data_IF_393319535625
#
_entry.id   IF_393319535625
#
_cell.length_a   1.000
_cell.length_b   1.000
_cell.length_c   1.000
_cell.angle_alpha   90.00
_cell.angle_beta   90.00
_cell.angle_gamma   90.00
#
_symmetry.space_group_name_H-M   'P 1'
#
loop_
_entity.id
_entity.type
_entity.pdbx_description
1 polymer ?
#
# COMPACT_ATOMS: atom_id res chain seq x y z
N UNK A 1 -3.01 6.94 1.73
CA UNK A 1 -3.47 7.78 0.96
C UNK A 1 -3.39 8.83 2.29
N UNK A 2 -3.74 10.25 2.09
CA UNK A 2 -3.48 11.10 3.00
C UNK A 2 -5.33 11.42 3.70
N UNK A 3 -5.34 10.60 5.22
CA UNK A 3 -6.45 10.66 5.97
C UNK A 3 -7.25 12.46 5.86
N UNK A 4 -6.62 13.12 4.85
CA UNK A 4 -7.13 14.51 5.39
C UNK A 4 -8.22 14.95 4.70
N UNK A 5 -8.74 14.63 3.30
CA UNK A 5 -10.25 14.77 3.01
C UNK A 5 -10.99 14.04 3.91
N UNK A 6 -10.72 13.46 4.43
CA UNK A 6 -12.25 12.44 5.76
C UNK A 6 -12.24 13.37 6.78
N UNK A 7 -10.70 13.80 7.61
CA UNK A 7 -10.84 14.87 8.15
C UNK A 7 -11.31 15.91 8.38
N UNK A 8 -11.32 16.42 6.86
CA UNK A 8 -11.86 17.93 6.70
C UNK A 8 -13.79 17.82 5.96
N UNK A 9 -14.01 16.52 5.69
CA UNK A 9 -15.55 16.34 5.97
C UNK A 9 -16.26 16.25 7.42
N UNK A 10 -15.58 15.26 7.96
CA UNK A 10 -16.16 14.99 9.61
C UNK A 10 -15.82 16.84 10.35
N UNK A 11 -14.83 17.90 10.22
CA UNK A 11 -14.89 18.76 10.94
C UNK A 11 -16.25 19.62 10.34
N UNK A 12 -16.32 19.72 9.29
CA UNK A 12 -17.59 20.27 8.52
C UNK A 12 -18.90 19.66 8.99
N UNK A 13 -18.87 18.69 9.80
CA UNK A 13 -20.39 18.23 10.52
C UNK A 13 -21.10 17.12 9.26
N UNK A 14 -20.35 16.17 8.01
CA UNK A 14 -20.84 15.72 7.19
C UNK A 14 -21.49 14.43 7.82
N UNK A 15 -20.57 13.93 8.54
CA UNK A 15 -20.85 12.72 9.28
C UNK A 15 -21.76 12.52 10.05
N UNK A 16 -22.84 11.36 10.35
CA UNK A 16 -22.98 11.24 11.59
C UNK A 16 -22.23 11.14 12.96
N UNK A 17 -22.18 11.45 14.62
CA UNK A 17 -21.18 10.89 15.46
C UNK A 17 -21.47 10.03 15.74
N UNK A 18 -21.06 8.66 15.62
CA UNK A 18 -21.41 7.23 15.77
C UNK A 18 -21.38 6.81 17.35
N UNK A 19 -20.29 7.64 18.02
CA UNK A 19 -19.51 7.38 19.48
C UNK A 19 -20.78 6.66 20.43
N UNK A 20 -21.99 7.24 20.35
CA UNK A 20 -23.18 6.76 21.31
C UNK A 20 -23.40 5.08 21.02
N UNK A 21 -23.10 4.64 19.91
CA UNK A 21 -23.78 3.31 19.29
C UNK A 21 -22.58 2.17 18.95
N UNK A 22 -21.04 2.83 18.64
CA UNK A 22 -20.17 1.74 18.56
C UNK A 22 -19.16 1.80 19.87
N UNK A 23 -19.09 2.64 21.19
CA UNK A 23 -18.44 2.40 22.40
C UNK A 23 -18.80 1.49 23.47
N UNK A 24 -18.16 1.01 24.27
CA UNK A 24 -18.57 0.86 25.39
C UNK A 24 -19.60 -0.11 25.49
N UNK A 25 -20.88 -0.40 26.35
CA UNK A 25 -21.65 -1.51 25.64
C UNK A 25 -22.88 -1.53 24.37
N UNK A 26 -22.44 -0.29 24.09
CA UNK A 26 -23.26 -0.07 22.91
C UNK A 26 -22.63 -1.23 21.89
N UNK A 27 -21.85 -1.40 21.57
CA UNK A 27 -21.06 -1.55 20.62
C UNK A 27 -21.26 -3.47 20.64
N UNK A 28 -21.65 -4.26 21.43
CA UNK A 28 -22.21 -5.20 21.81
C UNK A 28 -23.50 -5.81 20.96
N UNK A 29 -24.54 -4.91 21.33
CA UNK A 29 -25.53 -4.78 20.10
C UNK A 29 -25.36 -5.60 18.13
N UNK A 30 -23.99 -4.60 17.90
CA UNK A 30 -23.58 -5.18 16.82
C UNK A 30 -21.96 -6.46 16.86
N UNK A 31 -22.47 -7.27 16.94
CA UNK A 31 -21.61 -8.55 17.06
C UNK A 31 -20.30 -8.50 16.42
N UNK A 32 -20.58 -8.52 15.09
CA UNK A 32 -19.79 -8.63 14.17
C UNK A 32 -18.76 -7.18 14.24
N UNK A 33 -19.54 -6.05 14.26
CA UNK A 33 -18.52 -5.19 14.61
C UNK A 33 -17.41 -4.98 15.72
N UNK A 34 -18.04 -5.46 16.54
CA UNK A 34 -17.47 -5.96 17.78
C UNK A 34 -16.05 -6.28 17.90
N UNK A 35 -15.67 -7.04 16.44
CA UNK A 35 -14.51 -8.09 16.56
C UNK A 35 -13.50 -7.19 15.41
N UNK A 36 -14.29 -6.04 15.42
CA UNK A 36 -12.98 -5.24 14.64
C UNK A 36 -12.03 -4.13 15.65
N UNK A 37 -10.74 -4.39 15.40
CA UNK A 37 -9.56 -3.88 16.37
C UNK A 37 -10.24 -2.73 16.68
N UNK A 38 -9.72 -2.33 18.15
CA UNK A 38 -9.48 -1.22 18.27
C UNK A 38 -8.60 -0.36 17.72
N UNK A 39 -7.99 -0.40 17.40
CA UNK A 39 -6.59 0.32 16.98
C UNK A 39 -7.17 0.69 15.22
N UNK A 40 -8.24 -0.38 14.37
CA UNK A 40 -8.81 -0.03 12.91
C UNK A 40 -9.48 0.83 13.13
N UNK A 41 -10.66 1.05 14.49
CA UNK A 41 -11.55 2.00 14.39
C UNK A 41 -10.97 3.56 15.43
N UNK A 42 -9.83 3.54 15.41
CA UNK A 42 -9.32 4.99 15.45
C UNK A 42 -8.57 5.84 14.57
N UNK A 43 -8.88 4.96 13.22
CA UNK A 43 -8.71 5.52 11.88
C UNK A 43 -10.17 6.70 11.47
N UNK A 44 -11.17 6.03 12.28
CA UNK A 44 -12.10 7.22 12.04
C UNK A 44 -12.66 7.58 13.08
N UNK A 45 -11.98 7.98 13.54
CA UNK A 45 -11.76 8.72 14.98
C UNK A 45 -11.30 9.90 14.97
N UNK A 46 -12.08 11.46 15.21
CA UNK A 46 -11.70 12.67 15.02
C UNK A 46 -12.21 13.34 16.53
N UNK A 47 -11.09 14.58 17.17
CA UNK A 47 -11.90 14.95 18.57
C UNK A 47 -12.54 14.55 19.28
N UNK A 48 -12.27 12.89 19.37
CA UNK A 48 -13.06 12.17 20.50
C UNK A 48 -13.99 11.53 20.15
N UNK A 49 -14.62 11.63 18.44
CA UNK A 49 -15.47 10.88 18.21
C UNK A 49 -15.48 9.90 16.83
N UNK A 50 -16.22 9.11 16.59
CA UNK A 50 -16.73 8.11 15.62
C UNK A 50 -16.85 8.21 14.64
N UNK A 51 -17.09 8.44 13.41
CA UNK A 51 -17.33 9.27 12.30
C UNK A 51 -18.21 7.84 10.83
N UNK A 52 -17.83 6.68 11.50
CA UNK A 52 -17.88 5.43 10.31
C UNK A 52 -17.13 3.81 11.19
N UNK A 53 -17.89 3.02 10.09
CA UNK A 53 -17.67 2.04 10.87
C UNK A 53 -16.39 1.70 9.49
N UNK A 54 -15.05 1.38 10.16
CA UNK A 54 -13.49 1.23 9.72
C UNK A 54 -13.93 -0.49 8.62
N UNK A 55 -13.48 -0.22 7.60
CA UNK A 55 -13.10 -1.49 6.48
C UNK A 55 -11.97 -2.10 7.06
N UNK A 56 -11.52 -2.94 7.97
CA UNK A 56 -10.20 -3.50 8.20
C UNK A 56 -9.25 -3.75 6.89
N UNK A 57 -8.18 -4.21 7.32
CA UNK A 57 -7.11 -4.35 5.96
C UNK A 57 -6.21 -4.85 6.81
N UNK A 58 -5.10 -5.36 6.25
CA UNK A 58 -4.00 -6.33 7.06
C UNK A 58 -2.62 -5.02 7.15
N UNK A 59 -2.31 -4.92 8.35
CA UNK A 59 -0.89 -3.55 8.54
C UNK A 59 0.16 -3.63 7.80
N UNK A 60 0.66 -4.85 7.21
CA UNK A 60 1.70 -5.06 6.15
C UNK A 60 1.94 -4.45 5.31
N UNK A 61 3.23 -3.78 4.77
CA UNK A 61 3.54 -2.86 3.65
C UNK A 61 3.70 -3.66 2.20
N UNK A 62 3.75 -3.15 1.45
CA UNK A 62 4.45 -3.27 0.13
C UNK A 62 6.19 -3.59 -0.22
N UNK A 63 6.04 -5.23 -0.76
CA UNK A 63 7.97 -5.35 -0.90
C UNK A 63 7.36 -5.41 -2.64
N UNK A 64 9.39 -5.17 -2.99
CA UNK A 64 9.42 -5.57 -4.22
C UNK A 64 9.23 -7.03 -4.75
N UNK A 65 8.58 -7.16 -5.75
CA UNK A 65 8.69 -8.50 -6.63
C UNK A 65 9.88 -8.57 -7.96
N UNK A 66 10.77 -9.38 -7.79
CA UNK A 66 11.67 -9.35 -9.11
C UNK A 66 11.28 -10.67 -9.54
N UNK A 67 11.73 -10.77 -10.87
CA UNK A 67 11.64 -11.85 -11.81
C UNK A 67 12.97 -12.75 -11.72
N UNK A 68 12.90 -13.57 -10.76
CA UNK A 68 13.71 -15.03 -10.68
C UNK A 68 13.94 -15.97 -11.67
N UNK A 69 13.41 -16.21 -12.60
CA UNK A 69 13.57 -16.62 -13.83
C UNK A 69 14.38 -16.02 -14.57
N UNK A 70 14.57 -14.78 -14.54
CA UNK A 70 15.53 -14.03 -14.98
C UNK A 70 16.85 -13.76 -14.16
N UNK A 71 17.17 -14.05 -13.13
CA UNK A 71 17.70 -13.86 -12.40
C UNK A 71 19.22 -15.28 -12.42
N UNK A 72 18.02 -15.90 -12.29
CA UNK A 72 18.36 -17.67 -12.53
C UNK A 72 19.05 -17.58 -14.00
N UNK A 73 18.33 -17.17 -15.26
CA UNK A 73 18.91 -17.10 -16.60
C UNK A 73 20.43 -16.26 -16.33
N UNK A 74 20.44 -15.14 -16.41
CA UNK A 74 21.56 -14.90 -16.07
C UNK A 74 22.39 -15.01 -14.88
N UNK A 75 22.73 -16.37 -14.27
CA UNK A 75 23.16 -16.42 -13.38
C UNK A 75 23.43 -15.62 -11.80
N UNK A 76 22.66 -14.74 -11.63
CA UNK A 76 22.89 -14.15 -10.65
C UNK A 76 22.11 -14.69 -9.43
N UNK A 77 22.35 -14.36 -8.41
CA UNK A 77 22.16 -15.12 -6.45
C UNK A 77 21.22 -13.67 -6.75
N UNK A 78 20.47 -14.67 -5.41
CA UNK A 78 19.82 -14.11 -4.63
C UNK A 78 20.31 -12.54 -4.11
N UNK A 79 19.90 -11.06 -4.08
CA UNK A 79 20.22 -10.12 -3.97
C UNK A 79 20.62 -9.97 -2.34
N UNK A 80 22.01 -9.67 -1.47
CA UNK A 80 22.21 -9.31 -0.11
C UNK A 80 22.44 -8.57 0.01
N UNK A 81 23.16 -7.46 -0.61
CA UNK A 81 23.40 -6.31 0.02
C UNK A 81 22.52 -5.29 -1.39
N UNK A 82 22.55 -4.04 -1.19
CA UNK A 82 22.06 -2.70 -2.01
C UNK A 82 22.57 -2.78 -3.18
N UNK A 83 23.96 -3.03 -3.25
CA UNK A 83 24.68 -3.06 -4.49
C UNK A 83 24.38 -4.18 -5.10
N UNK A 84 23.64 -5.54 -4.42
CA UNK A 84 23.60 -6.89 -5.43
C UNK A 84 22.11 -6.57 -6.16
N UNK A 85 21.33 -5.95 -5.57
CA UNK A 85 20.37 -5.27 -6.11
C UNK A 85 20.27 -4.19 -7.14
N UNK A 86 21.27 -3.36 -7.31
CA UNK A 86 22.07 -2.13 -8.16
C UNK A 86 21.79 -3.33 -9.51
N UNK A 87 23.03 -3.71 -9.03
CA UNK A 87 23.36 -4.55 -10.26
C UNK A 87 22.55 -5.89 -10.75
N UNK A 88 21.91 -6.42 -10.20
CA UNK A 88 20.80 -6.79 -10.66
C UNK A 88 19.91 -6.49 -11.18
N UNK A 89 19.48 -4.96 -11.48
CA UNK A 89 18.33 -4.49 -11.74
C UNK A 89 19.09 -3.94 -13.33
N UNK A 90 20.52 -3.19 -12.92
CA UNK A 90 21.17 -3.06 -13.97
C UNK A 90 21.51 -4.19 -14.96
N UNK A 91 21.54 -5.73 -14.69
CA UNK A 91 21.52 -6.68 -15.54
C UNK A 91 20.34 -7.25 -16.44
N UNK A 92 19.60 -6.74 -15.87
CA UNK A 92 18.01 -7.11 -16.50
C UNK A 92 17.80 -5.94 -17.16
N UNK A 93 18.41 -5.24 -17.12
CA UNK A 93 18.44 -3.89 -18.74
C UNK A 93 19.43 -3.92 -19.44
N UNK A 94 20.59 -4.99 -19.52
CA UNK A 94 22.02 -4.89 -20.17
C UNK A 94 22.02 -6.25 -21.21
N UNK A 95 21.46 -7.38 -20.65
CA UNK A 95 21.80 -8.69 -20.70
C UNK A 95 20.65 -9.58 -21.01
N UNK A 96 19.88 -8.89 -21.64
CA UNK A 96 18.90 -10.06 -22.03
C UNK A 96 18.23 -11.05 -21.73
N UNK A 97 17.74 -10.40 -20.60
CA UNK A 97 16.91 -12.13 -19.22
C UNK A 97 15.71 -12.31 -20.17
N UNK A 98 15.25 -12.13 -21.06
CA UNK A 98 14.07 -12.96 -21.53
C UNK A 98 14.73 -13.20 -22.87
N UNK A 99 15.41 -13.40 -23.47
CA UNK A 99 16.71 -13.84 -24.28
C UNK A 99 15.56 -13.74 -26.08
N UNK A 100 15.35 -12.96 -25.74
CA UNK A 100 14.94 -12.59 -27.19
C UNK A 100 15.77 -11.67 -28.36
N UNK A 101 17.41 -11.62 -28.03
CA UNK A 101 18.00 -11.10 -28.73
C UNK A 101 17.75 -9.01 -29.04
N UNK A 102 16.93 -8.60 -28.33
CA UNK A 102 16.56 -7.08 -27.88
C UNK A 102 17.46 -6.60 -26.54
N UNK A 103 17.59 -5.58 -27.27
CA UNK A 103 17.35 -4.72 -25.66
C UNK A 103 16.37 -3.89 -25.65
N UNK A 104 15.34 -4.48 -24.86
CA UNK A 104 13.97 -3.81 -24.82
C UNK A 104 13.78 -4.77 -23.47
N UNK A 105 14.54 -4.87 -22.23
CA UNK A 105 14.27 -4.91 -20.78
C UNK A 105 14.73 -4.20 -20.03
N UNK A 106 14.15 -3.97 -19.02
CA UNK A 106 14.96 -3.04 -17.83
C UNK A 106 14.25 -3.40 -16.35
N UNK A 107 15.26 -3.18 -15.57
CA UNK A 107 15.63 -3.19 -14.22
C UNK A 107 14.02 -3.21 -13.71
N UNK A 108 13.83 -2.11 -13.60
CA UNK A 108 12.69 -1.33 -13.14
C UNK A 108 11.92 0.09 -13.98
N UNK A 109 10.74 -0.34 -13.58
CA UNK A 109 9.83 1.28 -13.71
C UNK A 109 9.76 2.28 -12.74
N UNK A 110 8.93 2.86 -12.91
CA UNK A 110 8.79 4.65 -12.11
C UNK A 110 6.93 3.80 -11.29
N UNK A 111 6.97 3.69 -9.89
CA UNK A 111 6.01 4.48 -9.17
C UNK A 111 6.12 5.45 -8.36
N UNK A 112 5.27 6.57 -8.30
CA UNK A 112 5.51 7.82 -7.46
C UNK A 112 5.14 9.22 -7.97
N UNK A 113 4.70 9.84 -7.03
CA UNK A 113 4.04 11.44 -7.60
C UNK A 113 4.55 12.52 -6.50
N UNK A 114 5.53 12.08 -5.87
CA UNK A 114 5.28 12.90 -4.90
C UNK A 114 7.30 13.11 -4.42
N UNK A 115 7.89 13.07 -3.16
CA UNK A 115 8.95 13.46 -2.81
C UNK A 115 9.53 11.73 -2.91
N UNK A 116 9.31 10.82 -3.12
CA UNK A 116 9.80 9.17 -3.08
C UNK A 116 10.79 9.01 -4.23
N UNK A 117 9.89 10.35 -5.39
CA UNK A 117 10.82 10.24 -6.61
C UNK A 117 10.65 8.83 -7.61
N UNK A 118 11.17 8.71 -7.84
CA UNK A 118 11.49 6.99 -9.16
C UNK A 118 11.53 5.93 -8.51
N UNK A 119 11.48 5.64 -7.12
CA UNK A 119 11.34 4.98 -6.00
C UNK A 119 10.29 3.56 -6.20
N UNK A 120 9.88 2.57 -7.26
CA UNK A 120 9.15 1.59 -7.30
C UNK A 120 8.66 1.10 -6.23
N UNK A 121 7.40 1.51 -5.92
CA UNK A 121 7.16 1.02 -4.33
C UNK A 121 8.08 1.18 -3.22
N UNK A 122 8.70 2.47 -3.69
CA UNK A 122 9.82 2.78 -2.41
C UNK A 122 11.20 1.44 -1.97
N UNK A 123 11.20 0.58 -2.98
CA UNK A 123 12.25 -0.73 -2.76
C UNK A 123 13.71 0.54 -1.80
N UNK A 124 14.25 1.75 -2.64
CA UNK A 124 15.33 2.31 -2.74
C UNK A 124 14.80 3.00 -0.96
N UNK A 125 13.88 3.42 -0.80
CA UNK A 125 13.29 4.26 0.46
C UNK A 125 13.40 2.97 1.74
N UNK A 126 12.76 2.33 1.12
CA UNK A 126 12.68 0.77 2.26
C UNK A 126 14.32 0.68 2.56
N UNK A 127 14.76 -0.31 2.17
CA UNK A 127 16.36 -0.21 2.05
C UNK A 127 16.81 0.42 2.90
N UNK A 128 17.10 1.52 3.08
CA UNK A 128 17.18 3.03 3.47
C UNK A 128 17.19 3.44 5.04
N UNK A 129 15.91 2.65 5.23
CA UNK A 129 15.05 2.81 6.57
C UNK A 129 15.00 4.99 6.21
N UNK A 130 14.27 4.89 5.20
CA UNK A 130 13.80 6.15 4.88
C UNK A 130 12.24 6.10 6.18
N UNK A 131 12.24 6.90 6.99
CA UNK A 131 10.47 7.35 7.61
C UNK A 131 9.57 7.58 6.33
N UNK A 132 8.22 7.18 7.29
CA UNK A 132 7.42 6.91 6.65
C UNK A 132 6.40 8.67 6.91
N UNK A 133 6.34 9.51 5.56
CA UNK A 133 6.37 10.91 5.75
C UNK A 133 7.03 11.69 6.96
N UNK A 134 6.82 11.46 7.53
CA UNK A 134 7.21 11.84 9.04
C UNK A 134 7.96 11.07 10.32
N UNK A 135 8.97 11.57 10.70
CA UNK A 135 9.77 10.68 12.02
C UNK A 135 9.40 11.44 13.60
N UNK A 136 8.64 10.54 14.39
CA UNK A 136 8.68 11.22 16.02
C UNK A 136 9.89 11.13 16.25
N UNK A 137 10.54 12.63 17.16
CA UNK A 137 11.33 12.48 17.38
C UNK A 137 11.08 12.32 19.29
N UNK A 138 12.78 12.11 19.84
CA UNK A 138 12.27 11.75 21.38
C UNK A 138 11.94 12.86 21.97
N UNK A 139 11.83 13.70 22.03
CA UNK A 139 11.28 15.18 21.85
C UNK A 139 9.63 15.63 21.98
N UNK A 140 8.96 14.33 20.74
CA UNK A 140 8.27 14.79 20.37
C UNK A 140 7.48 15.73 19.40
N UNK A 141 8.87 16.30 18.59
CA UNK A 141 8.72 16.86 17.45
C UNK A 141 8.67 16.14 15.87
N UNK A 142 8.61 16.55 14.88
CA UNK A 142 8.30 15.50 13.86
C UNK A 142 9.48 16.34 12.88
N UNK A 143 10.24 15.19 12.61
CA UNK A 143 11.01 15.67 11.12
C UNK A 143 10.73 15.19 10.21
N UNK A 144 10.67 15.38 9.01
CA UNK A 144 10.05 14.86 7.51
C UNK A 144 10.71 14.53 6.64
N UNK A 145 10.30 13.31 6.41
CA UNK A 145 11.15 12.10 5.81
C UNK A 145 12.06 12.84 4.88
N UNK A 146 11.74 14.06 4.10
CA UNK A 146 13.14 14.38 3.16
C UNK A 146 14.12 14.84 3.86
N UNK A 147 13.94 15.37 4.95
CA UNK A 147 15.49 15.94 6.28
C UNK A 147 16.01 15.10 6.47
N UNK A 148 16.24 13.64 6.40
CA UNK A 148 16.89 12.72 7.34
C UNK A 148 17.89 12.20 5.89
N UNK A 149 19.32 12.24 6.00
CA UNK A 149 19.99 11.15 6.02
C UNK A 149 19.84 10.23 5.47
N UNK A 150 18.60 9.48 5.76
CA UNK A 150 18.07 7.85 4.70
C UNK A 150 17.26 9.04 3.78
N UNK A 151 16.73 9.61 3.38
CA UNK A 151 16.49 9.77 2.36
C UNK A 151 17.30 10.33 1.30
N UNK A 152 18.50 11.28 2.03
CA UNK A 152 19.73 11.21 0.66
C UNK A 152 19.81 9.95 0.44
N UNK A 153 21.02 8.89 1.01
CA UNK A 153 21.04 7.88 0.54
C UNK A 153 20.06 7.74 -0.98
N UNK A 154 18.53 7.10 -0.05
CA UNK A 154 17.73 6.95 -1.36
C UNK A 154 17.44 7.28 -2.46
N UNK A 155 18.00 9.20 -2.43
CA UNK A 155 17.60 9.44 -3.71
C UNK A 155 19.12 9.65 -4.38
N UNK A 156 19.88 9.05 -3.72
CA UNK A 156 21.56 8.84 -4.62
C UNK A 156 21.40 7.85 -5.16
N UNK A 157 21.11 6.85 -4.50
CA UNK A 157 21.37 5.41 -5.27
C UNK A 157 19.64 5.21 -6.36
N UNK A 158 18.90 6.48 -6.34
CA UNK A 158 17.91 6.33 -7.52
C UNK A 158 18.34 7.00 -8.49
N UNK A 159 19.32 7.66 -8.44
CA UNK A 159 20.23 8.48 -9.37
C UNK A 159 21.24 7.24 -10.02
N UNK A 160 21.82 6.84 -9.20
CA UNK A 160 23.00 5.62 -9.28
C UNK A 160 22.28 4.67 -10.85
N UNK A 161 20.93 4.22 -10.54
CA UNK A 161 19.66 3.42 -10.85
C UNK A 161 19.70 3.99 -12.40
N UNK A 162 19.78 5.64 -12.39
CA UNK A 162 19.33 6.27 -13.46
C UNK A 162 20.50 5.98 -14.58
N UNK A 163 21.83 6.43 -14.05
CA UNK A 163 23.25 6.46 -14.24
C UNK A 163 23.17 5.22 -14.84
N UNK A 164 22.72 3.90 -14.61
CA UNK A 164 23.41 2.39 -15.02
C UNK A 164 22.47 2.29 -15.82
N UNK A 165 21.20 2.79 -16.30
CA UNK A 165 20.27 2.38 -17.23
C UNK A 165 18.81 1.44 -17.09
N UNK A 166 18.94 1.40 -15.65
CA UNK A 166 18.29 0.68 -15.32
C UNK A 166 16.61 0.66 -15.00
N UNK A 167 16.36 1.82 -15.14
CA UNK A 167 14.94 2.36 -15.76
C UNK A 167 14.39 2.25 -16.96
N UNK A 168 13.37 1.82 -17.16
CA UNK A 168 12.49 1.77 -18.29
C UNK A 168 12.62 3.42 -19.28
N UNK A 169 13.17 3.57 -20.39
CA UNK A 169 12.63 4.57 -20.89
C UNK A 169 11.92 5.70 -20.33
N UNK A 170 10.56 5.03 -20.53
CA UNK A 170 9.44 6.76 -19.94
C UNK A 170 9.10 6.32 -18.19
N UNK A 171 10.01 5.89 -18.14
CA UNK A 171 10.18 5.95 -16.36
C UNK A 171 9.32 7.43 -15.80
N UNK A 172 10.17 8.61 -16.59
CA UNK A 172 9.93 10.04 -15.87
C UNK A 172 8.17 10.44 -16.02
N UNK A 173 7.76 9.49 -16.95
CA UNK A 173 6.03 9.97 -17.10
C UNK A 173 5.31 8.79 -17.14
N UNK A 174 5.53 7.38 -16.47
CA UNK A 174 4.63 6.17 -16.30
C UNK A 174 3.71 6.60 -15.28
N UNK A 175 2.46 6.18 -15.03
CA UNK A 175 1.63 6.37 -14.28
C UNK A 175 2.05 4.34 -13.74
N UNK A 176 1.05 4.42 -12.54
CA UNK A 176 1.45 3.04 -11.65
C UNK A 176 0.42 1.81 -13.01
N UNK A 177 -0.39 2.00 -13.71
CA UNK A 177 -0.96 1.16 -14.38
C UNK A 177 0.07 0.80 -15.66
N UNK A 178 1.11 1.47 -15.92
CA UNK A 178 1.50 1.82 -16.79
C UNK A 178 3.22 1.00 -16.84
N UNK A 179 3.71 1.18 -15.15
CA UNK A 179 4.26 0.10 -14.61
C UNK A 179 4.09 -0.60 -14.16
N UNK A 180 2.98 -1.43 -13.92
CA UNK A 180 2.32 -2.98 -13.79
C UNK A 180 2.67 -3.18 -15.39
N UNK A 181 1.93 -2.63 -16.58
CA UNK A 181 1.57 -3.24 -17.39
C UNK A 181 3.09 -4.06 -18.14
N UNK A 182 4.16 -2.60 -18.13
CA UNK A 182 5.75 -3.09 -17.82
C UNK A 182 5.62 -4.55 -17.52
N UNK A 183 5.74 -4.61 -16.21
CA UNK A 183 5.77 -5.73 -15.74
C UNK A 183 5.41 -6.74 -15.61
N UNK A 184 4.03 -7.05 -15.91
CA UNK A 184 3.51 -7.97 -16.40
C UNK A 184 3.31 -8.28 -17.64
N UNK A 185 3.44 -7.70 -18.98
CA UNK A 185 4.62 -7.60 -20.08
C UNK A 185 5.87 -8.30 -20.38
N UNK A 186 6.76 -8.61 -19.12
CA UNK A 186 8.06 -8.99 -19.93
C UNK A 186 8.77 -7.97 -19.80
N UNK A 187 8.90 -6.46 -19.66
CA UNK A 187 9.63 -5.52 -20.16
C UNK A 187 10.88 -5.14 -19.12
N UNK A 188 9.90 -5.31 -17.81
CA UNK A 188 10.61 -4.78 -16.58
C UNK A 188 10.63 -5.70 -15.30
N UNK A 189 11.76 -5.75 -14.97
CA UNK A 189 12.29 -7.21 -13.76
C UNK A 189 12.07 -7.22 -12.89
N UNK A 190 12.08 -6.10 -11.97
CA UNK A 190 10.86 -5.42 -10.68
C UNK A 190 9.81 -4.70 -10.67
N UNK A 191 8.97 -4.90 -9.68
CA UNK A 191 7.63 -4.15 -9.36
C UNK A 191 7.52 -4.64 -8.07
N UNK A 192 6.42 -3.49 -7.84
CA UNK A 192 6.05 -3.42 -5.91
C UNK A 192 4.47 -3.65 -6.12
N UNK A 193 3.48 -3.98 -5.43
CA UNK A 193 2.69 -4.00 -5.16
C UNK A 193 2.16 -5.37 -4.17
N UNK A 194 0.80 -4.54 -3.67
CA UNK A 194 0.07 -5.48 -2.23
C UNK A 194 0.47 -6.99 -2.05
N UNK A 195 1.42 -7.59 -1.41
CA UNK A 195 1.76 -8.71 -1.50
C UNK A 195 0.67 -9.95 -2.06
N UNK A 196 -0.59 -9.69 -1.46
CA UNK A 196 -1.17 -10.44 -1.98
C UNK A 196 -1.58 -11.01 -3.31
N UNK A 197 -1.19 -9.78 -4.40
CA UNK A 197 -1.21 -9.87 -5.75
C UNK A 197 -0.13 -10.87 -6.20
N UNK A 198 1.36 -10.98 -5.60
CA UNK A 198 1.86 -11.86 -5.63
C UNK A 198 1.96 -13.42 -5.25
N UNK A 199 1.63 -13.31 -4.35
CA UNK A 199 1.65 -14.97 -2.82
C UNK A 199 0.74 -16.25 -3.79
N UNK A 200 -0.31 -15.46 -4.36
CA UNK A 200 -1.39 -16.75 -5.00
C UNK A 200 -1.29 -16.81 -6.16
N UNK A 201 -0.04 -17.72 -6.30
CA UNK A 201 -0.05 -18.17 -7.32
C UNK A 201 -1.41 -18.69 -8.44
N UNK A 202 -1.53 -18.11 -9.23
CA UNK A 202 -2.77 -18.82 -10.25
C UNK A 202 -3.61 -18.66 -10.20
N UNK A 203 -4.35 -17.69 -8.64
CA UNK A 203 -5.93 -17.07 -8.46
C UNK A 203 -6.08 -16.29 -9.39
N UNK A 204 -7.30 -16.51 -10.73
CA UNK A 204 -7.80 -15.15 -11.81
C UNK A 204 -7.20 -14.18 -11.42
N UNK A 205 -6.97 -12.97 -12.04
CA UNK A 205 -6.93 -11.54 -11.65
C UNK A 205 -5.90 -11.05 -10.59
N UNK A 206 -5.03 -12.25 -10.21
CA UNK A 206 -4.10 -11.35 -9.36
C UNK A 206 -2.58 -10.80 -10.33
N UNK A 207 -1.99 -10.12 -10.04
CA UNK A 207 -0.87 -9.57 -11.28
C UNK A 207 -0.21 -11.15 -11.15
N UNK A 208 0.42 -11.96 -10.34
CA UNK A 208 1.39 -12.92 -10.59
C UNK A 208 0.52 -14.01 -11.47
N UNK A 209 -0.93 -14.39 -11.39
CA UNK A 209 -1.39 -14.90 -12.87
C UNK A 209 -1.41 -14.26 -13.95
N UNK A 210 -1.55 -12.67 -14.13
CA UNK A 210 -1.15 -12.11 -15.19
C UNK A 210 -0.15 -12.23 -15.87
N UNK A 211 1.00 -12.28 -14.92
CA UNK A 211 1.84 -11.98 -15.19
C UNK A 211 2.21 -13.91 -16.23
N UNK A 212 2.10 -14.97 -15.16
CA UNK A 212 2.47 -15.85 -16.34
C UNK A 212 1.19 -16.78 -16.87
N UNK A 213 0.00 -15.78 -17.50
CA UNK A 213 -0.29 -16.29 -18.40
C UNK A 213 0.42 -15.64 -19.45
N UNK A 214 0.87 -14.22 -19.65
CA UNK A 214 1.63 -13.66 -20.39
C UNK A 214 3.01 -14.28 -20.87
N UNK A 215 3.44 -14.56 -19.80
CA UNK A 215 5.06 -15.19 -19.35
C UNK A 215 5.17 -17.13 -18.91
N UNK A 216 4.62 -17.76 -19.60
CA UNK A 216 4.05 -19.27 -18.87
C UNK A 216 5.28 -19.82 -17.89
N UNK A 217 6.95 -19.24 -18.14
CA UNK A 217 7.77 -19.76 -17.42
C UNK A 217 8.02 -18.84 -16.61
N UNK A 218 7.41 -18.01 -16.08
CA UNK A 218 8.26 -16.51 -15.27
C UNK A 218 8.02 -17.22 -14.00
N UNK A 219 8.85 -17.10 -12.89
CA UNK A 219 8.82 -17.04 -11.72
C UNK A 219 9.17 -15.49 -11.06
N UNK A 220 9.15 -15.61 -10.13
CA UNK A 220 9.16 -14.51 -8.77
C UNK A 220 9.93 -15.11 -7.68
N UNK A 221 10.86 -13.59 -7.20
CA UNK A 221 10.99 -13.74 -5.77
C UNK A 221 10.75 -12.36 -4.70
N UNK A 222 10.62 -12.29 -3.45
CA UNK A 222 10.16 -11.03 -2.82
C UNK A 222 11.47 -10.54 -2.79
N UNK A 223 11.80 -9.35 -2.58
CA UNK A 223 12.30 -8.43 -2.28
C UNK A 223 12.42 -7.46 -0.82
N UNK A 224 13.01 -8.68 -0.02
CA UNK A 224 12.94 -7.99 1.44
C UNK A 224 13.81 -6.94 1.88
N UNK A 225 13.86 -6.18 2.20
CA UNK A 225 14.37 -5.01 2.74
C UNK A 225 15.29 -5.36 4.30
N UNK A 226 14.46 -6.49 4.98
CA UNK A 226 15.10 -7.41 5.76
C UNK A 226 16.25 -8.44 5.06
N UNK A 227 16.20 -8.61 4.52
CA UNK A 227 16.85 -9.60 3.92
C UNK A 227 18.39 -9.25 3.33
N UNK A 228 18.74 -7.68 3.18
CA UNK A 228 19.46 -7.28 2.56
C UNK A 228 20.28 -6.76 3.32
N UNK A 229 21.49 -6.96 3.43
CA UNK A 229 22.91 -6.51 4.54
C UNK A 229 23.33 -5.35 3.80
N UNK A 230 23.87 -4.56 5.31
CA UNK A 230 23.64 -3.36 5.20
C UNK A 230 22.28 -2.14 5.38
N UNK A 231 20.92 -2.67 4.70
CA UNK A 231 20.36 -2.41 4.88
C UNK A 231 19.56 -1.94 6.66
N UNK A 232 18.80 -0.62 6.58
CA UNK A 232 18.03 -0.59 7.71
C UNK A 232 17.02 -1.15 7.78
N UNK A 233 16.31 -1.60 6.54
CA UNK A 233 15.26 -2.38 6.21
C UNK A 233 14.05 -2.29 6.87
N UNK A 234 13.13 -1.30 6.55
CA UNK A 234 11.61 -0.99 7.06
C UNK A 234 10.98 -1.30 5.73
N UNK A 235 9.34 -1.43 6.46
CA UNK A 235 8.35 -1.72 5.45
C UNK A 235 7.69 -0.25 5.74
N UNK A 236 6.62 -0.11 4.88
CA UNK A 236 5.66 0.99 5.17
C UNK A 236 4.29 0.49 5.43
N UNK A 237 3.94 0.36 7.33
CA UNK A 237 2.77 -0.18 7.60
C UNK A 237 1.41 0.60 6.56
N UNK A 238 -0.05 0.03 6.30
CA UNK A 238 -1.34 0.42 6.02
C UNK A 238 -1.85 0.50 8.00
N UNK A 239 -2.91 1.83 7.29
CA UNK A 239 -3.18 1.86 8.43
C UNK A 239 -4.06 1.22 9.43
N UNK A 240 -4.46 -0.57 8.49
CA UNK A 240 -4.75 -1.22 9.09
C UNK A 240 -6.69 -1.16 8.88
N UNK A 241 -6.71 -0.11 7.67
CA UNK A 241 -8.10 0.05 7.36
C UNK A 241 -7.78 0.44 6.15
N UNK A 242 -8.88 -0.45 5.01
CA UNK A 242 -9.02 0.50 3.49
C UNK A 242 -9.21 1.49 3.27
N UNK A 243 -10.61 1.85 4.14
CA UNK A 243 -11.07 2.44 3.97
C UNK A 243 -12.72 3.23 5.51
N UNK A 244 -13.53 3.47 5.22
CA UNK A 244 -14.92 3.14 6.23
C UNK A 244 -16.13 3.69 5.66
N UNK A 245 -17.41 2.95 5.97
CA UNK A 245 -18.57 3.54 5.79
C UNK A 245 -19.29 4.40 6.20
N UNK A 246 -19.41 5.85 6.44
CA UNK A 246 -20.37 6.79 6.95
C UNK A 246 -21.71 7.23 6.99
N UNK A 247 -22.62 7.79 8.21
CA UNK A 247 -23.44 7.85 8.18
C UNK A 247 -23.55 9.42 7.65
N UNK A 248 -24.58 9.71 6.76
CA UNK A 248 -24.72 10.94 6.55
C UNK A 248 -24.91 11.78 7.86
N UNK A 249 -24.37 12.80 8.19
CA UNK A 249 -25.18 13.77 9.32
C UNK A 249 -26.66 14.15 9.29
N UNK A 250 -27.56 13.98 8.03
CA UNK A 250 -28.90 14.60 7.60
C UNK A 250 -30.00 13.10 8.38
N UNK A 251 -29.15 11.93 8.58
CA UNK A 251 -30.16 10.97 9.33
C UNK A 251 -30.15 11.41 10.66
N UNK A 252 -31.45 11.74 11.14
CA UNK A 252 -31.90 12.11 12.64
C UNK A 252 -32.31 11.13 13.45
N UNK A 253 -32.98 9.97 12.37
CA UNK A 253 -33.65 8.70 13.39
C UNK A 253 -33.22 7.92 14.03
N UNK A 254 -33.33 7.49 15.10
CA UNK A 254 -32.25 6.99 15.80
C UNK A 254 -32.40 5.54 15.56
N UNK A 255 -33.87 5.02 15.50
CA UNK A 255 -34.08 4.26 14.39
C UNK A 255 -33.44 3.05 13.12
N UNK A 256 -33.44 4.33 12.50
CA UNK A 256 -32.56 4.46 11.43
C UNK A 256 -31.83 4.04 10.66
N UNK A 257 -30.59 5.01 12.11
CA UNK A 257 -29.14 5.19 12.68
C UNK A 257 -28.87 3.67 12.86
N UNK A 258 -29.96 2.79 13.53
CA UNK A 258 -29.23 1.26 14.55
C UNK A 258 -29.71 0.37 13.57
N UNK A 259 -30.45 0.70 12.04
CA UNK A 259 -30.91 -0.30 11.54
C UNK A 259 -29.74 -0.22 10.16
N UNK A 260 -29.34 0.63 10.14
CA UNK A 260 -27.88 1.05 8.85
C UNK A 260 -27.02 0.15 10.01
N UNK A 261 -26.82 0.44 11.23
CA UNK A 261 -25.29 -0.37 11.94
C UNK A 261 -25.46 -1.81 11.85
N UNK A 262 -26.60 -2.19 11.90
CA UNK A 262 -27.09 -3.86 11.68
C UNK A 262 -26.97 -4.01 10.39
N UNK A 263 -27.11 -3.40 9.17
CA UNK A 263 -26.67 -4.17 7.87
C UNK A 263 -25.13 -3.75 7.66
N UNK A 264 -24.51 -3.28 8.26
CA UNK A 264 -22.64 -2.49 8.49
C UNK A 264 -22.67 -4.13 9.26
N UNK A 265 -23.63 -4.30 10.18
CA UNK A 265 -22.58 -5.77 11.26
C UNK A 265 -22.99 -6.78 10.68
N UNK A 266 -24.25 -6.99 9.54
CA UNK A 266 -24.15 -8.22 8.97
C UNK A 266 -22.83 -8.23 7.62
N UNK A 267 -22.43 -7.01 7.19
CA UNK A 267 -21.26 -6.82 6.41
C UNK A 267 -19.80 -7.22 7.00
N UNK A 268 -20.16 -7.25 8.07
CA UNK A 268 -19.18 -7.44 8.74
C UNK A 268 -18.67 -8.97 8.97
N UNK A 269 -19.65 -9.36 8.76
CA UNK A 269 -19.82 -11.43 9.38
C UNK A 269 -18.70 -12.26 8.95
N UNK A 270 -17.90 -12.92 10.08
CA UNK A 270 -16.85 -13.37 10.00
C UNK A 270 -16.40 -14.45 8.76
N UNK A 271 -15.37 -14.95 8.77
CA UNK A 271 -14.66 -15.46 7.84
C UNK A 271 -15.41 -17.29 8.23
N UNK A 272 -16.21 -18.20 7.75
CA UNK A 272 -16.66 -19.31 8.09
C UNK A 272 -18.32 -18.98 8.46
N UNK A 273 -18.85 -18.24 7.86
CA UNK A 273 -20.18 -18.07 8.76
C UNK A 273 -21.02 -17.88 7.11
N UNK A 274 -22.36 -18.02 7.45
CA UNK A 274 -23.14 -18.40 6.66
C UNK A 274 -23.51 -17.22 5.49
N UNK A 275 -23.53 -15.91 6.09
CA UNK A 275 -23.38 -14.73 6.05
C UNK A 275 -22.18 -14.58 5.33
N UNK A 276 -21.35 -14.74 5.74
CA UNK A 276 -20.11 -14.49 4.98
C UNK A 276 -19.57 -14.91 3.88
N UNK A 277 -20.42 -16.69 3.98
CA UNK A 277 -20.46 -17.51 2.20
C UNK A 277 -21.44 -17.05 1.14
N UNK A 278 -22.40 -16.38 1.99
CA UNK A 278 -23.40 -15.40 0.92
C UNK A 278 -22.53 -14.35 0.40
N UNK A 279 -22.04 -13.24 1.02
CA UNK A 279 -21.94 -12.03 0.57
C UNK A 279 -20.38 -12.76 -0.46
N UNK A 280 -19.67 -13.28 -0.10
CA UNK A 280 -18.42 -13.38 -0.60
C UNK A 280 -18.55 -14.35 -2.04
N UNK A 281 -19.70 -15.21 -2.05
CA UNK A 281 -19.86 -16.15 -2.65
C UNK A 281 -21.59 -16.17 -3.63
N UNK A 282 -22.34 -15.44 -2.96
CA UNK A 282 -23.57 -15.41 -3.28
C UNK A 282 -24.38 -16.57 -3.34
N UNK A 283 -24.87 -16.92 -4.25
CA UNK A 283 -26.24 -18.58 -4.20
C UNK A 283 -25.73 -19.46 -4.69
N UNK A 284 -25.23 -20.63 -4.29
CA UNK A 284 -24.36 -21.60 -5.04
C UNK A 284 -25.43 -22.34 -5.84
N UNK A 285 -24.68 -22.60 -6.46
CA UNK A 285 -25.19 -22.92 -8.26
C UNK A 285 -25.85 -21.89 -9.05
N UNK A 286 -26.00 -20.67 -8.72
CA UNK A 286 -25.78 -19.50 -9.57
C UNK A 286 -24.54 -18.26 -9.38
N UNK A 287 -24.24 -17.92 -8.38
CA UNK A 287 -23.40 -16.86 -7.83
C UNK A 287 -21.46 -17.70 -8.07
N UNK A 288 -22.26 -18.58 -7.84
CA UNK A 288 -20.47 -19.51 -7.15
C UNK A 288 -20.66 -21.20 -7.56
N UNK A 289 -20.03 -21.97 -7.56
CA UNK A 289 -19.82 -23.14 -7.76
C UNK A 289 -18.86 -23.57 -6.54
N UNK A 290 -19.35 -24.93 -5.72
CA UNK A 290 -18.89 -25.63 -4.64
C UNK A 290 -18.10 -26.82 -5.22
N UNK A 291 -16.24 -26.49 -4.62
CA UNK A 291 -15.88 -27.62 -5.11
C UNK A 291 -16.30 -28.70 -4.13
N UNK A 292 -17.23 -30.23 -4.31
CA UNK A 292 -17.03 -31.24 -3.34
C UNK A 292 -15.97 -31.81 -2.24
N UNK A 293 -14.92 -31.52 -2.91
CA UNK A 293 -13.31 -32.09 -2.51
C UNK A 293 -12.93 -31.13 -1.92
N UNK A 294 -12.73 -30.31 -2.01
CA UNK A 294 -12.06 -28.92 -1.48
C UNK A 294 -12.98 -28.03 -0.22
N UNK A 295 -14.39 -27.98 -0.67
CA UNK A 295 -15.42 -26.90 -0.16
C UNK A 295 -14.78 -25.82 -0.92
N UNK A 296 -14.09 -25.39 -1.45
CA UNK A 296 -13.89 -24.51 -2.51
C UNK A 296 -14.60 -23.49 -3.24
N UNK A 297 -15.05 -22.27 -2.88
CA UNK A 297 -16.21 -21.15 -3.66
C UNK A 297 -15.31 -20.88 -5.42
N UNK A 298 -15.97 -21.22 -6.04
CA UNK A 298 -15.41 -20.13 -7.40
C UNK A 298 -16.76 -19.56 -7.63
N UNK A 299 -16.37 -18.07 -8.28
CA UNK A 299 -17.74 -17.24 -8.68
C UNK A 299 -17.55 -17.67 -10.43
N UNK A 300 -18.97 -17.10 -10.62
CA UNK A 300 -19.38 -17.37 -11.70
C UNK A 300 -19.04 -16.15 -12.19
N UNK A 301 -19.36 -15.43 -13.69
CA UNK A 301 -19.25 -14.10 -14.17
C UNK A 301 -20.37 -13.66 -13.77
N UNK A 302 -22.00 -14.33 -13.38
CA UNK A 302 -22.77 -13.52 -12.55
C UNK A 302 -22.50 -13.09 -11.57
N UNK A 303 -21.35 -13.97 -10.53
CA UNK A 303 -21.58 -13.46 -9.02
C UNK A 303 -20.14 -12.94 -9.14
N UNK A 304 -18.96 -12.93 -9.82
CA UNK A 304 -18.21 -11.50 -9.91
C UNK A 304 -18.70 -9.93 -10.15
N UNK A 305 -20.16 -9.86 -10.95
CA UNK A 305 -21.01 -8.80 -11.19
C UNK A 305 -21.45 -8.42 -10.06
N UNK A 306 -22.34 -9.24 -9.83
CA UNK A 306 -23.07 -8.65 -8.76
C UNK A 306 -22.74 -8.81 -7.33
N UNK A 307 -21.39 -9.57 -7.11
CA UNK A 307 -20.88 -8.75 -5.78
C UNK A 307 -19.69 -7.66 -5.91
N UNK A 308 -19.32 -7.47 -7.00
CA UNK A 308 -18.21 -6.11 -7.68
C UNK A 308 -18.88 -4.91 -6.69
N UNK A 309 -18.98 -4.01 -6.14
CA UNK A 309 -19.62 -2.77 -5.27
C UNK A 309 -19.53 -3.36 -3.68
N UNK A 310 -20.25 -4.47 -3.69
CA UNK A 310 -20.18 -5.35 -2.13
C UNK A 310 -19.00 -4.88 -1.28
N UNK A 311 -17.88 -5.39 -2.10
CA UNK A 311 -16.32 -5.68 -1.67
C UNK A 311 -15.92 -4.08 -0.54
N UNK A 312 -16.67 -2.99 -1.42
CA UNK A 312 -16.18 -1.98 -0.84
C UNK A 312 -16.76 -1.69 0.47
N UNK A 313 -18.25 -2.16 0.89
CA UNK A 313 -18.86 -2.03 2.06
C UNK A 313 -18.53 -3.01 3.19
N UNK A 314 -18.27 -4.08 2.89
CA UNK A 314 -17.89 -5.60 3.28
C UNK A 314 -16.83 -4.58 4.53
N UNK A 315 -17.39 -5.38 6.05
CA UNK A 315 -16.36 -4.64 6.98
C UNK A 315 -15.61 -6.00 7.68
N UNK A 316 -15.69 -7.16 7.12
CA UNK A 316 -14.75 -8.82 7.85
C UNK A 316 -13.92 -8.44 7.41
N UNK A 317 -12.72 -9.03 8.64
CA UNK A 317 -11.56 -9.29 8.95
C UNK A 317 -11.01 -9.30 8.06
N UNK A 318 -9.73 -9.54 7.22
CA UNK A 318 -8.70 -9.71 6.20
C UNK A 318 -8.30 -11.44 6.62
N UNK A 319 -9.19 -12.45 5.80
CA UNK A 319 -8.24 -13.62 5.68
C UNK A 319 -7.67 -14.25 4.50
N UNK A 320 -6.28 -14.98 5.65
CA UNK A 320 -5.91 -15.53 4.24
C UNK A 320 -6.28 -17.22 4.14
N UNK A 321 -6.94 -17.17 3.04
CA UNK A 321 -7.40 -18.67 2.31
C UNK A 321 -7.73 -18.41 0.63
N UNK A 322 -6.83 -19.90 0.44
CA UNK A 322 -6.47 -20.16 -0.74
C UNK A 322 -6.79 -21.87 -0.93
N UNK A 323 -7.89 -22.25 -1.18
CA UNK A 323 -8.21 -23.29 -0.60
C UNK A 323 -7.91 -24.18 -2.32
N UNK A 324 -7.52 -23.39 -3.30
CA UNK A 324 -7.29 -24.12 -4.63
C UNK A 324 -5.41 -24.33 -4.61
N UNK A 325 -5.04 -24.08 -3.41
CA UNK A 325 -3.71 -23.71 -3.59
C UNK A 325 -3.45 -24.40 -2.43
N UNK A 326 -3.07 -25.46 -2.10
CA UNK A 326 -2.22 -25.69 -0.62
C UNK A 326 -0.76 -25.15 -0.33
N UNK A 327 -0.61 -24.97 0.88
CA UNK A 327 0.87 -24.21 1.52
C UNK A 327 0.41 -22.63 1.40
N UNK A 328 -0.27 -22.33 0.01
CA UNK A 328 -0.78 -20.27 -0.18
C UNK A 328 -1.25 -19.93 0.82
N UNK A 329 -1.66 -19.84 2.02
CA UNK A 329 -2.53 -19.72 3.11
C UNK A 329 -1.02 -19.57 4.03
N UNK A 330 -0.04 -20.06 4.28
CA UNK A 330 0.95 -20.56 5.21
C UNK A 330 1.91 -19.50 4.86
N UNK A 331 2.40 -19.81 3.47
CA UNK A 331 3.42 -18.72 2.61
C UNK A 331 2.56 -17.12 2.71
N UNK A 332 1.77 -17.12 2.84
CA UNK A 332 1.27 -15.50 2.98
C UNK A 332 1.23 -15.15 4.29
N UNK A 333 0.61 -15.68 5.62
CA UNK A 333 1.27 -15.45 6.71
C UNK A 333 2.74 -15.26 7.15
N UNK A 334 3.29 -16.22 6.84
CA UNK A 334 4.77 -15.97 6.41
C UNK A 334 5.73 -14.80 6.39
N UNK A 335 4.65 -14.19 5.01
CA UNK A 335 5.26 -13.16 4.38
C UNK A 335 4.76 -12.14 5.07
N UNK A 336 3.46 -12.15 5.45
CA UNK A 336 2.93 -11.05 6.15
C UNK A 336 3.89 -10.65 7.55
N UNK A 337 4.18 -11.58 8.23
CA UNK A 337 4.48 -11.54 9.79
C UNK A 337 6.31 -11.12 9.31
N UNK A 338 6.72 -11.67 8.30
CA UNK A 338 8.03 -11.27 8.08
C UNK A 338 8.16 -9.33 7.61
N UNK A 339 6.95 -9.09 6.94
CA UNK A 339 7.06 -7.47 6.77
C UNK A 339 6.40 -6.54 8.09
N UNK A 340 5.47 -7.11 8.29
CA UNK A 340 5.16 -6.68 10.16
C UNK A 340 6.17 -6.31 11.06
N UNK A 341 6.94 -7.50 10.88
CA UNK A 341 8.20 -6.89 11.95
C UNK A 341 9.22 -6.50 11.73
N UNK A 342 8.85 -5.63 10.17
CA UNK A 342 9.85 -4.32 10.02
C UNK A 342 9.36 -3.16 9.64
N UNK A 343 7.44 -3.57 9.57
CA UNK A 343 7.00 -2.38 9.55
C UNK A 343 6.70 -0.91 10.15
N UNK A 344 7.15 0.02 9.69
CA UNK A 344 6.93 1.40 10.51
C UNK A 344 5.27 2.48 9.59
N UNK A 345 5.30 3.08 10.96
CA UNK A 345 3.81 3.74 11.03
C UNK A 345 4.23 5.11 9.94
N UNK A 346 3.43 5.47 9.42
CA UNK A 346 3.03 7.29 9.56
C UNK A 346 2.17 7.91 10.95
N UNK A 347 3.21 8.63 11.44
CA UNK A 347 2.62 9.14 13.05
C UNK A 347 1.92 10.42 12.18
N UNK A 348 1.81 10.97 11.41
CA UNK A 348 0.78 11.31 10.55
C UNK A 348 -0.56 11.05 10.09
N UNK A 349 -1.02 9.92 10.26
CA UNK A 349 -2.29 9.30 9.88
C UNK A 349 -3.53 10.14 10.92
N UNK A 350 -3.28 10.36 11.88
CA UNK A 350 -4.21 10.42 12.81
C UNK A 350 -4.21 12.26 13.05
N UNK A 351 -3.27 12.54 12.38
CA UNK A 351 -3.07 14.19 12.53
C UNK A 351 -3.95 15.41 11.15
N UNK A 352 -4.69 16.09 12.07
CA UNK A 352 -4.87 17.28 10.87
C UNK A 352 -3.95 18.28 10.71
N UNK A 353 -3.89 18.94 9.31
CA UNK A 353 -3.77 19.71 9.20
C UNK A 353 -3.91 20.86 7.60
N UNK A 354 -4.64 21.80 8.10
CA UNK A 354 -5.59 22.48 7.14
C UNK A 354 -4.65 22.94 5.73
N UNK A 355 -3.24 23.35 6.29
CA UNK A 355 -2.24 23.49 4.98
C UNK A 355 -2.18 22.48 4.23
N UNK A 356 -2.03 20.88 5.00
CA UNK A 356 -1.57 20.43 4.28
C UNK A 356 -2.78 19.57 3.23
N UNK A 357 -4.52 19.83 3.79
CA UNK A 357 -5.50 19.82 2.64
C UNK A 357 -5.35 20.62 1.92
N UNK A 358 -4.86 21.82 1.83
CA UNK A 358 -4.37 22.89 0.66
C UNK A 358 -3.51 22.93 -0.21
N UNK A 359 -2.32 22.65 0.47
CA UNK A 359 -1.11 22.45 -0.49
C UNK A 359 -0.70 21.32 -0.56
N UNK A 360 -0.66 20.12 -0.04
CA UNK A 360 -0.26 18.87 -0.17
C UNK A 360 -0.32 18.66 -1.65
N UNK A 361 -0.73 19.20 -2.49
CA UNK A 361 -0.80 18.15 -4.23
C UNK A 361 0.69 19.08 -4.73
N UNK A 362 0.30 20.69 -4.18
CA UNK A 362 1.26 21.51 -4.89
C UNK A 362 2.60 21.31 -4.30
N UNK A 363 2.87 20.98 -2.64
CA UNK A 363 4.04 20.39 -2.32
C UNK A 363 4.59 19.17 -3.15
N UNK A 364 3.66 17.97 -2.74
CA UNK A 364 4.05 16.46 -3.56
C UNK A 364 4.96 17.56 -4.65
N UNK A 365 4.12 17.65 -6.01
CA UNK A 365 4.23 17.88 -7.51
C UNK A 365 5.71 18.57 -7.45
N UNK A 366 6.10 19.92 -6.86
CA UNK A 366 7.02 19.85 -6.41
C UNK A 366 8.33 19.55 -5.82
N UNK A 367 7.71 18.96 -4.85
CA UNK A 367 9.09 18.03 -4.65
C UNK A 367 9.47 16.89 -5.46
N UNK A 368 8.23 16.60 -6.34
CA UNK A 368 8.46 14.96 -7.46
C UNK A 368 9.28 16.12 -8.40
N UNK A 369 9.52 16.98 -8.65
CA UNK A 369 9.76 17.65 -10.12
C UNK A 369 11.50 17.89 -9.09
N UNK A 370 11.58 18.47 -8.53
CA UNK A 370 13.25 18.68 -7.57
C UNK A 370 13.78 17.40 -7.61
N UNK A 371 13.04 16.47 -7.16
CA UNK A 371 13.88 14.96 -7.33
C UNK A 371 14.16 14.22 -8.40
N UNK A 372 13.09 14.53 -9.22
CA UNK A 372 13.13 13.87 -10.65
C UNK A 372 14.39 14.69 -11.39
N UNK A 373 14.75 15.80 -11.12
CA UNK A 373 15.81 16.74 -11.61
C UNK A 373 16.97 16.06 -11.14
N UNK A 374 16.97 15.69 -9.48
CA UNK A 374 18.52 15.43 -8.99
C UNK A 374 18.65 13.76 -9.61
N UNK A 375 17.73 13.22 -9.92
CA UNK A 375 17.69 11.29 -10.51
C UNK A 375 18.13 11.93 -11.65
N UNK A 376 17.84 12.52 -12.76
CA UNK A 376 18.36 12.57 -14.47
C UNK A 376 19.53 13.49 -13.81
N UNK A 377 19.94 13.76 -13.17
CA UNK A 377 21.50 15.07 -13.05
C UNK A 377 21.26 16.08 -14.09
N UNK A 378 20.04 16.51 -14.15
CA UNK A 378 19.58 17.63 -14.02
C UNK A 378 20.25 19.03 -13.05
N UNK A 379 19.89 18.21 -12.16
CA UNK A 379 19.87 19.02 -10.96
C UNK A 379 21.53 18.10 -10.07
N UNK A 380 22.16 18.71 -9.79
CA UNK A 380 23.43 18.32 -8.57
C UNK A 380 22.58 17.79 -7.69
N UNK A 381 22.79 16.79 -6.45
CA UNK A 381 22.42 15.98 -5.15
C UNK A 381 22.22 17.11 -4.49
N UNK A 382 23.04 18.16 -4.11
CA UNK A 382 23.37 19.04 -3.48
C UNK A 382 22.53 20.13 -3.36
N UNK A 383 21.73 19.92 -4.74
CA UNK A 383 20.12 20.89 -4.41
C UNK A 383 19.41 20.27 -3.76
N UNK A 384 19.40 19.03 -3.44
CA UNK A 384 18.13 18.36 -2.38
C UNK A 384 18.05 20.06 -0.39
N UNK A 385 19.71 20.47 -0.78
CA UNK A 385 19.20 21.36 0.70
C UNK A 385 17.95 23.04 0.49
N UNK A 386 18.46 23.20 -0.61
CA UNK A 386 17.84 24.48 -1.22
C UNK A 386 16.23 23.71 -1.49
N UNK A 387 15.90 22.56 -2.14
CA UNK A 387 13.96 21.90 -2.04
C UNK A 387 14.27 21.77 -0.97
N UNK A 388 14.11 21.38 0.23
CA UNK A 388 14.00 21.64 1.59
C UNK A 388 13.69 23.07 2.32
N UNK A 389 14.65 23.74 1.81
CA UNK A 389 14.15 25.37 2.66
C UNK A 389 13.07 25.83 1.83
N UNK A 390 12.75 25.79 0.27
CA UNK A 390 11.79 26.16 -0.08
C UNK A 390 10.64 25.75 0.01
N UNK A 391 10.61 23.93 0.42
CA UNK A 391 9.50 23.67 0.69
C UNK A 391 8.81 23.70 2.07
N UNK A 392 10.25 23.95 3.30
CA UNK A 392 9.76 24.61 4.61
C UNK A 392 8.84 26.74 4.75
N UNK A 393 9.66 26.83 3.79
CA UNK A 393 8.58 28.32 3.65
C UNK A 393 7.50 28.37 2.31
N UNK A 394 7.34 27.53 1.94
CA UNK A 394 6.05 27.06 0.96
C UNK A 394 4.94 26.54 1.96
N UNK A 395 5.11 26.08 3.14
CA UNK A 395 4.11 25.83 4.03
C UNK A 395 4.58 24.23 4.84
N UNK A 396 5.64 23.78 4.39
CA UNK A 396 6.22 22.30 5.12
C UNK A 396 6.36 22.51 6.92
N UNK A 397 6.74 23.99 6.99
CA UNK A 397 6.92 23.77 8.53
C UNK A 397 5.68 23.99 9.02
N UNK A 398 5.02 24.50 8.28
CA UNK A 398 3.39 25.25 9.06
C UNK A 398 2.45 23.82 8.94
N UNK A 399 2.74 22.95 7.87
CA UNK A 399 1.96 21.48 8.10
C UNK A 399 2.19 20.87 9.09
N UNK A 400 4.00 20.75 9.70
CA UNK A 400 4.67 20.55 10.50
C UNK A 400 4.14 20.61 12.29
N UNK A 401 3.98 21.88 12.33
CA UNK A 401 3.51 22.52 13.44
C UNK A 401 1.65 22.04 13.64
N UNK A 402 0.89 22.06 12.59
CA UNK A 402 -0.73 21.73 13.00
C UNK A 402 -0.60 19.93 13.18
N UNK A 403 0.30 19.52 12.81
CA UNK A 403 0.49 18.10 13.03
C UNK A 403 0.48 17.76 14.38
N UNK A 404 2.08 18.25 14.65
CA UNK A 404 2.42 18.52 16.50
C UNK A 404 1.25 18.83 17.63
N UNK A 405 0.75 19.80 17.16
CA UNK A 405 -0.66 20.15 17.60
C UNK A 405 -1.94 19.62 17.72
N UNK A 406 -2.33 19.06 16.46
CA UNK A 406 -3.38 17.88 16.30
C UNK A 406 -2.59 16.35 17.09
N UNK A 407 -1.36 16.18 17.35
CA UNK A 407 -0.66 14.63 17.62
C UNK A 407 -1.23 14.65 19.56
N UNK A 408 -1.24 16.43 19.94
CA UNK A 408 -1.30 16.44 21.03
C UNK A 408 -2.58 16.71 21.99
N UNK A 409 -3.47 16.84 21.35
CA UNK A 409 -4.84 16.70 21.33
C UNK A 409 -5.70 15.76 21.15
#
# INVERSE_FOLDING_TARGET
QNATPQYKAMDQGAFLDLTPYVTGDAIKEYKNLATIPADTWKNVSFKGKYYGVPKPLQRNGNVGFYRSDWSKKLNISDPKSTDDVRKMLQAFAKNDPDGNGQGDTWGLARYGSDWTGWDDARVANNMFGVPFNWKVNSDGTLTNQIETDEFKQALEYQRNLFADGSYHPDAGGMTFAQAQQAYLGGKVGLHSEGFGNFITSKAAGTAFNKLVTANPNATIAGLFPSDVVGSKGVTRNTQGSFGFTAIPSSVKDQNRVKELLRILDYLAAPFGSEEYNFLNYGVEGVDSQKDPATGAFTLTDQGNAERGDLVYVMAGLPVFYYPTAPGAAQSALDMATKIMKIGIDDPSWRAYSQTNVSKAAELNQFGFDRVTAMITGREPLSALDQAIKDWKSRGGDQIRQEFQQSLKG
#
